data_IF_162846702278
#
_entry.id   IF_162846702278
#
_cell.length_a   1.000
_cell.length_b   1.000
_cell.length_c   1.000
_cell.angle_alpha   90.00
_cell.angle_beta   90.00
_cell.angle_gamma   90.00
#
_symmetry.space_group_name_H-M   'P 1'
#
loop_
_entity.id
_entity.type
_entity.pdbx_description
1 polymer ?
#
# COMPACT_ATOMS: atom_id res chain seq x y z
N UNK A 1 6.30 11.71 -1.55
CA UNK A 1 6.08 10.42 0.19
C UNK A 1 5.92 9.51 -0.10
N UNK A 2 4.91 8.63 0.50
CA UNK A 2 5.07 7.51 0.13
C UNK A 2 4.56 6.86 -1.10
N UNK A 3 3.70 7.51 -1.79
CA UNK A 3 3.32 6.75 -3.32
C UNK A 3 4.94 6.96 -3.78
N UNK A 4 5.54 7.91 -4.02
CA UNK A 4 6.79 8.36 -4.82
C UNK A 4 8.33 7.23 -3.91
N UNK A 5 8.03 6.72 -2.70
CA UNK A 5 9.11 5.90 -2.19
C UNK A 5 8.63 4.44 -3.11
N UNK A 6 7.21 4.07 -3.19
CA UNK A 6 7.01 3.19 -3.43
C UNK A 6 7.33 2.77 -4.96
N UNK A 7 6.74 3.96 -5.53
CA UNK A 7 6.66 4.23 -7.14
C UNK A 7 8.40 3.85 -6.94
N UNK A 8 9.31 4.50 -6.68
CA UNK A 8 10.68 4.21 -6.72
C UNK A 8 11.39 2.85 -6.46
N UNK A 9 10.16 1.84 -5.26
CA UNK A 9 10.54 0.50 -5.71
C UNK A 9 9.97 -0.32 -6.17
N UNK A 10 9.01 0.02 -7.63
CA UNK A 10 8.74 -0.48 -8.82
C UNK A 10 9.71 -0.54 -9.55
N UNK A 11 10.15 0.69 -10.04
CA UNK A 11 11.40 1.30 -10.54
C UNK A 11 12.20 0.14 -10.13
N UNK A 12 13.05 -0.19 -9.04
CA UNK A 12 13.84 -0.99 -8.35
C UNK A 12 13.64 -2.41 -9.12
N UNK A 13 12.45 -3.04 -8.86
CA UNK A 13 11.55 -4.40 -9.67
C UNK A 13 11.75 -4.53 -10.65
N UNK A 14 11.53 -3.37 -11.68
CA UNK A 14 11.24 -3.51 -13.12
C UNK A 14 12.91 -3.70 -13.25
N UNK A 15 13.82 -3.26 -13.39
CA UNK A 15 15.24 -3.03 -13.32
C UNK A 15 15.44 -4.80 -13.38
N UNK A 16 15.33 -4.87 -11.98
CA UNK A 16 15.58 -6.69 -11.47
C UNK A 16 15.23 -7.90 -12.36
N UNK A 17 13.56 -7.76 -12.76
CA UNK A 17 12.97 -9.03 -12.92
C UNK A 17 12.09 -8.49 -14.29
N UNK A 18 12.18 -7.15 -14.81
CA UNK A 18 11.39 -6.53 -16.28
C UNK A 18 9.75 -6.18 -15.93
N UNK A 19 9.58 -5.81 -16.52
CA UNK A 19 8.15 -4.36 -16.86
C UNK A 19 7.05 -5.98 -16.40
N UNK A 20 6.96 -6.76 -16.58
CA UNK A 20 5.43 -7.56 -16.47
C UNK A 20 5.88 -8.45 -15.11
N UNK A 21 6.67 -7.97 -14.25
CA UNK A 21 6.95 -8.69 -13.17
C UNK A 21 6.32 -7.18 -12.18
N UNK A 22 7.06 -6.08 -12.68
CA UNK A 22 6.52 -4.81 -11.75
C UNK A 22 5.41 -4.45 -11.78
N UNK A 23 4.53 -4.66 -13.03
CA UNK A 23 3.37 -4.52 -13.28
C UNK A 23 2.10 -5.19 -12.16
N UNK A 24 2.87 -6.69 -11.87
CA UNK A 24 1.88 -7.31 -11.04
C UNK A 24 2.46 -7.58 -9.62
N UNK A 25 3.68 -6.82 -8.98
CA UNK A 25 3.95 -7.22 -8.15
C UNK A 25 2.92 -6.25 -7.01
N UNK A 26 2.38 -6.63 -5.88
CA UNK A 26 1.91 -5.91 -5.17
C UNK A 26 2.79 -5.50 -4.14
N UNK A 27 2.95 -3.85 -4.27
CA UNK A 27 3.54 -3.33 -2.78
C UNK A 27 2.63 -2.64 -1.73
N UNK A 28 2.99 -3.12 -0.62
CA UNK A 28 1.72 -2.50 0.39
C UNK A 28 2.62 -1.29 1.32
N UNK A 29 2.02 -0.10 1.83
CA UNK A 29 2.18 0.84 2.76
C UNK A 29 2.39 0.14 3.97
N UNK A 30 3.55 0.43 4.61
CA UNK A 30 3.35 -0.29 6.26
C UNK A 30 3.69 0.86 6.87
N UNK A 31 3.13 2.08 6.92
CA UNK A 31 2.85 3.27 7.78
C UNK A 31 1.52 3.33 8.89
N UNK A 32 1.89 4.57 9.25
CA UNK A 32 0.41 4.86 10.02
C UNK A 32 -0.97 4.36 9.20
N UNK A 33 -1.99 3.77 8.88
CA UNK A 33 -3.24 3.42 8.88
C UNK A 33 -3.93 3.59 9.46
N UNK A 34 -5.15 4.17 9.86
CA UNK A 34 -6.45 4.26 10.22
C UNK A 34 -7.31 4.10 9.51
N UNK A 35 -8.89 3.96 9.83
CA UNK A 35 -10.10 4.45 8.99
C UNK A 35 -9.67 5.58 8.21
N UNK A 36 -9.88 6.35 8.90
CA UNK A 36 -9.71 8.37 8.36
C UNK A 36 -8.63 8.24 7.34
N UNK A 37 -7.43 7.33 7.13
CA UNK A 37 -6.44 7.80 6.11
C UNK A 37 -6.31 6.88 4.97
N UNK A 38 -7.31 5.58 5.11
CA UNK A 38 -7.24 4.56 3.95
C UNK A 38 -7.44 4.92 2.57
N UNK A 39 -8.56 5.97 2.21
CA UNK A 39 -8.86 5.74 1.53
C UNK A 39 -7.98 6.56 0.66
N UNK A 40 -7.49 7.75 1.23
CA UNK A 40 -6.44 8.46 0.39
C UNK A 40 -5.15 8.14 0.64
N UNK A 41 -4.96 6.75 0.79
CA UNK A 41 -3.61 6.03 0.78
C UNK A 41 -3.62 5.07 -0.22
N UNK A 42 -5.02 4.56 -0.66
CA UNK A 42 -5.42 3.59 -1.77
C UNK A 42 -5.92 4.65 -3.09
N UNK A 43 -5.80 5.54 -2.88
CA UNK A 43 -6.03 6.52 -4.02
C UNK A 43 -5.01 6.52 -4.77
N UNK A 44 -4.10 6.29 -4.27
CA UNK A 44 -2.44 6.62 -4.45
C UNK A 44 -1.72 5.46 -5.76
N UNK A 45 -1.83 5.85 -6.98
CA UNK A 45 -1.13 4.94 -8.30
C UNK A 45 -0.54 3.64 -7.60
N UNK A 46 0.61 4.14 -7.12
CA UNK A 46 1.63 3.13 -6.91
C UNK A 46 1.64 1.83 -5.32
N UNK A 47 0.57 2.65 -4.83
CA UNK A 47 -0.32 1.83 -3.60
C UNK A 47 -0.98 0.81 -3.22
N UNK A 48 -0.78 -0.52 -3.58
CA UNK A 48 -1.65 -1.68 -3.81
C UNK A 48 -1.88 -2.66 -2.32
N UNK A 49 -1.77 -1.57 -1.79
CA UNK A 49 -2.93 -2.12 -0.30
C UNK A 49 -2.01 -1.70 0.85
N UNK A 50 -2.40 -2.23 2.10
CA UNK A 50 -1.70 -1.68 3.52
C UNK A 50 -1.24 -2.66 4.30
N UNK A 51 -0.31 -2.92 5.31
CA UNK A 51 0.30 -3.95 6.07
C UNK A 51 0.05 -3.17 7.47
N UNK A 52 -0.85 -3.32 8.31
CA UNK A 52 -1.45 -2.31 9.62
C UNK A 52 -1.38 -2.50 10.28
N UNK A 53 -0.85 -1.97 11.51
CA UNK A 53 -0.15 -2.12 12.90
C UNK A 53 -1.50 -2.29 13.51
N UNK A 54 -1.34 -1.04 14.89
CA UNK A 54 -2.35 -1.32 15.61
C UNK A 54 -4.07 -0.98 15.34
N UNK A 55 -4.19 -1.04 14.51
CA UNK A 55 -5.60 -0.56 13.66
C UNK A 55 -6.46 -2.03 13.58
N UNK A 56 -5.15 -2.83 13.64
CA UNK A 56 -5.48 -4.51 13.17
C UNK A 56 -6.03 -5.37 14.12
N UNK A 57 -5.68 -4.51 15.51
CA UNK A 57 -6.38 -4.76 16.53
C UNK A 57 -7.26 -4.91 17.36
N UNK A 58 -8.05 -4.15 15.94
CA UNK A 58 -9.64 -3.35 16.87
C UNK A 58 -10.77 -4.33 15.76
N UNK A 59 -11.45 -5.17 15.60
CA UNK A 59 -12.33 -5.69 14.67
C UNK A 59 -13.13 -4.34 13.92
N UNK A 60 -13.21 -3.34 14.46
CA UNK A 60 -13.80 -2.34 13.76
C UNK A 60 -13.27 -1.35 12.83
N UNK A 61 -12.49 -0.99 12.93
CA UNK A 61 -11.18 -0.30 12.75
C UNK A 61 -10.63 -1.19 11.29
N UNK A 62 -10.50 -2.64 11.72
CA UNK A 62 -9.58 -2.96 10.40
C UNK A 62 -10.75 -3.32 9.47
N UNK A 63 -11.94 -3.46 9.56
CA UNK A 63 -13.06 -3.63 9.05
C UNK A 63 -12.83 -2.33 7.96
N UNK A 64 -13.24 -1.41 8.50
CA UNK A 64 -13.56 -0.16 8.08
C UNK A 64 -11.81 0.08 7.24
N UNK A 65 -10.84 -0.26 7.18
CA UNK A 65 -9.69 -0.11 6.46
C UNK A 65 -9.68 -0.93 5.47
N UNK A 66 -10.22 -2.62 5.67
CA UNK A 66 -10.66 -3.61 4.40
C UNK A 66 -11.25 -2.82 3.59
N UNK A 67 -12.58 -2.38 4.08
CA UNK A 67 -13.98 -1.94 3.08
C UNK A 67 -13.24 0.12 2.85
N UNK A 68 -12.40 0.21 2.48
CA UNK A 68 -12.00 1.55 1.77
C UNK A 68 -12.77 1.69 0.81
#
# INVERSE_FOLDING_TARGET
>A
QANETIGYIRTVVKDMYGESVADKVRIQYGGSVKPGTIKAQMAKEEIDGALVGGASLKAEDFAAIVNY
#
